data_IF_086402479794
#
_entry.id   IF_086402479794
#
_cell.length_a   1.000
_cell.length_b   1.000
_cell.length_c   1.000
_cell.angle_alpha   90.00
_cell.angle_beta   90.00
_cell.angle_gamma   90.00
#
_symmetry.space_group_name_H-M   'P 1'
#
loop_
_entity.id
_entity.type
_entity.pdbx_description
1 polymer ?
#
# COMPACT_ATOMS: atom_id res chain seq x y z
N UNK A 1 5.86 21.48 30.11
CA UNK A 1 4.62 22.60 30.01
C UNK A 1 4.47 21.93 27.98
N UNK A 2 3.92 21.41 27.80
CA UNK A 2 3.13 21.18 26.44
C UNK A 2 2.90 22.89 25.48
N UNK A 3 3.37 23.16 24.89
CA UNK A 3 3.07 24.68 24.27
C UNK A 3 2.30 23.60 23.10
N UNK A 4 1.04 23.51 23.10
CA UNK A 4 -0.24 23.35 22.15
C UNK A 4 0.25 23.74 20.61
N UNK A 5 0.90 23.49 20.00
CA UNK A 5 0.75 23.73 18.37
C UNK A 5 -0.20 24.65 17.74
N UNK A 6 -0.16 26.17 18.12
CA UNK A 6 -1.52 26.10 17.58
C UNK A 6 -1.90 26.05 15.65
N UNK A 7 -2.90 25.76 15.34
CA UNK A 7 -3.74 24.98 14.53
C UNK A 7 -3.51 25.76 13.22
N UNK A 8 -2.30 26.39 12.93
CA UNK A 8 -1.91 26.57 11.32
C UNK A 8 -0.61 26.02 10.79
N UNK A 9 0.37 25.14 11.59
CA UNK A 9 1.06 24.91 10.83
C UNK A 9 0.91 23.59 9.19
N UNK A 10 1.60 23.89 8.63
CA UNK A 10 1.70 23.12 7.54
C UNK A 10 1.79 21.33 7.76
N UNK A 11 0.90 20.51 7.89
CA UNK A 11 1.50 18.88 7.95
C UNK A 11 2.41 18.69 6.69
N UNK A 12 3.38 18.43 7.29
CA UNK A 12 4.15 17.84 6.50
C UNK A 12 4.22 16.17 6.46
N UNK A 13 4.70 15.43 5.19
CA UNK A 13 5.00 14.56 5.01
C UNK A 13 6.31 13.54 4.62
N UNK A 14 6.61 12.82 5.22
CA UNK A 14 7.86 11.96 4.06
C UNK A 14 7.12 10.64 3.72
N UNK A 15 7.52 10.40 2.44
CA UNK A 15 6.63 9.03 1.83
C UNK A 15 7.97 8.04 1.07
N UNK A 16 7.77 7.00 1.51
CA UNK A 16 8.72 6.23 1.13
C UNK A 16 8.02 5.03 0.27
N UNK A 17 8.87 4.47 -0.80
CA UNK A 17 8.25 3.86 -2.05
C UNK A 17 6.79 4.42 -2.43
N UNK A 18 7.42 5.71 -2.94
CA UNK A 18 6.55 6.78 -3.71
C UNK A 18 5.71 6.19 -4.50
N UNK A 19 6.48 5.54 -5.55
CA UNK A 19 5.77 5.39 -6.67
C UNK A 19 5.65 6.96 -7.77
N UNK A 20 4.76 6.51 -8.64
CA UNK A 20 4.12 7.40 -9.06
C UNK A 20 3.59 8.55 -8.56
N UNK A 21 3.44 8.39 -7.32
CA UNK A 21 2.79 9.71 -6.48
C UNK A 21 1.21 9.24 -6.64
N UNK A 22 0.70 8.36 -6.66
CA UNK A 22 -0.90 8.30 -6.38
C UNK A 22 -1.29 8.52 -4.65
N UNK A 23 -0.71 8.11 -3.83
CA UNK A 23 -1.05 8.31 -2.56
C UNK A 23 -0.44 9.92 -2.04
N UNK A 24 0.82 10.53 -2.96
CA UNK A 24 1.36 11.67 -2.71
C UNK A 24 -0.11 12.58 -3.20
N UNK A 25 -0.52 12.53 -4.15
CA UNK A 25 -1.46 13.34 -4.50
C UNK A 25 -2.54 13.36 -3.98
N UNK A 26 -2.98 11.96 -3.07
CA UNK A 26 -4.33 12.32 -2.31
C UNK A 26 -4.08 12.88 -0.66
N UNK A 27 -2.76 12.52 -0.51
CA UNK A 27 -2.08 13.14 0.55
C UNK A 27 -2.08 14.94 0.59
N UNK A 28 -1.63 14.93 -0.47
CA UNK A 28 -1.58 16.24 -0.51
C UNK A 28 -2.85 17.49 -1.20
N UNK A 29 -3.91 16.71 -1.12
CA UNK A 29 -5.20 16.96 -1.52
C UNK A 29 -5.74 16.81 -0.01
N UNK A 30 -5.31 16.36 0.70
CA UNK A 30 -5.59 15.81 1.94
C UNK A 30 -5.06 17.54 3.53
N UNK A 31 -3.91 18.16 2.77
CA UNK A 31 -3.19 18.95 3.30
C UNK A 31 -2.08 19.02 3.35
N UNK A 32 -1.77 17.93 3.37
CA UNK A 32 0.01 17.57 3.72
C UNK A 32 0.71 17.77 2.60
N UNK A 33 1.88 18.47 2.60
CA UNK A 33 3.54 18.95 2.25
C UNK A 33 4.15 17.68 2.14
N UNK A 34 4.58 17.33 1.46
CA UNK A 34 5.84 16.73 0.90
C UNK A 34 7.01 17.26 1.03
N UNK A 35 8.04 16.92 1.99
CA UNK A 35 9.23 17.20 2.30
C UNK A 35 10.05 16.86 1.94
N UNK A 36 9.88 15.29 1.59
CA UNK A 36 10.78 13.95 0.91
C UNK A 36 10.32 13.06 0.73
N UNK A 37 10.50 12.52 -0.48
CA UNK A 37 9.64 11.36 -1.22
C UNK A 37 11.08 10.20 -1.74
N UNK A 38 10.87 9.42 -1.23
CA UNK A 38 12.20 8.25 -1.59
C UNK A 38 11.36 7.43 -2.65
N UNK A 39 11.93 7.13 -3.83
CA UNK A 39 11.26 6.26 -5.05
C UNK A 39 12.54 5.40 -5.25
N UNK A 40 12.60 3.97 -6.05
CA UNK A 40 13.69 3.24 -6.46
C UNK A 40 13.69 3.63 -7.76
N UNK A 41 12.71 3.70 -8.19
CA UNK A 41 12.49 3.48 -10.51
C UNK A 41 12.71 4.80 -10.41
N UNK A 42 13.48 5.41 -11.66
CA UNK A 42 13.92 6.57 -12.05
C UNK A 42 12.64 7.04 -12.78
N UNK A 43 12.04 6.56 -13.55
CA UNK A 43 10.89 7.01 -14.45
C UNK A 43 9.75 6.62 -13.69
N UNK A 44 9.68 6.34 -12.52
CA UNK A 44 8.48 6.58 -11.28
C UNK A 44 8.80 7.97 -10.61
N UNK A 45 9.66 8.23 -9.55
CA UNK A 45 10.71 9.31 -9.57
C UNK A 45 10.53 10.53 -10.28
N UNK A 46 10.92 10.57 -11.52
CA UNK A 46 10.73 11.62 -12.42
C UNK A 46 9.43 12.62 -12.94
N UNK A 47 8.01 11.32 -12.91
CA UNK A 47 6.85 11.84 -12.65
C UNK A 47 6.41 12.25 -11.23
N UNK A 48 7.05 11.83 -10.12
CA UNK A 48 6.74 12.38 -8.93
C UNK A 48 7.38 13.77 -8.77
N UNK A 49 8.65 13.64 -8.91
CA UNK A 49 9.06 14.95 -9.09
C UNK A 49 8.66 16.32 -10.18
N UNK A 50 8.21 16.17 -10.67
CA UNK A 50 7.71 17.05 -11.94
C UNK A 50 6.27 17.34 -11.11
N UNK A 51 5.52 16.12 -10.80
CA UNK A 51 4.30 16.56 -10.03
C UNK A 51 3.99 17.32 -8.88
N UNK A 52 5.02 16.91 -8.10
CA UNK A 52 4.91 17.21 -6.64
C UNK A 52 5.45 18.65 -6.51
N UNK A 53 6.76 18.90 -7.61
CA UNK A 53 6.96 20.21 -7.65
C UNK A 53 6.23 21.10 -8.13
N UNK A 54 5.02 20.99 -9.42
CA UNK A 54 4.17 21.37 -9.58
C UNK A 54 3.29 22.25 -8.78
N UNK A 55 3.05 21.36 -8.00
CA UNK A 55 1.58 21.44 -6.78
C UNK A 55 2.55 22.07 -5.37
N UNK A 56 3.79 21.86 -4.90
CA UNK A 56 4.16 23.02 -4.37
C UNK A 56 4.49 24.64 -5.32
N UNK A 57 4.60 24.68 -6.29
CA UNK A 57 4.91 25.59 -6.93
C UNK A 57 3.69 26.60 -6.90
N UNK A 58 2.57 26.08 -7.06
CA UNK A 58 1.02 26.32 -7.33
C UNK A 58 0.53 26.26 -5.77
N UNK A 59 1.37 26.14 -4.43
CA UNK A 59 0.95 26.27 -3.39
C UNK A 59 1.64 27.50 -3.01
N UNK A 60 2.69 27.74 -3.06
CA UNK A 60 3.81 28.96 -2.71
C UNK A 60 4.86 28.58 -1.91
N UNK A 61 4.80 27.10 -1.94
CA UNK A 61 5.55 25.78 -0.61
C UNK A 61 7.19 25.66 -1.31
N UNK A 62 8.32 24.99 -0.33
CA UNK A 62 8.89 24.88 -1.00
C UNK A 62 9.23 23.73 -1.85
N UNK A 63 10.15 22.96 -2.63
CA UNK A 63 9.81 21.86 -3.19
C UNK A 63 10.26 20.86 -2.39
N UNK A 64 10.09 19.64 -2.47
CA UNK A 64 10.50 18.63 -1.62
C UNK A 64 11.62 17.85 -2.72
N UNK A 65 12.29 17.59 -1.36
CA UNK A 65 13.34 16.64 -1.78
C UNK A 65 13.05 15.08 -2.19
N UNK A 66 13.30 14.63 -3.58
CA UNK A 66 13.33 13.39 -4.14
C UNK A 66 14.63 12.40 -4.28
N UNK A 67 14.25 11.20 -3.58
CA UNK A 67 15.60 10.52 -3.29
C UNK A 67 15.78 9.64 -3.70
N UNK A 68 16.48 9.34 -4.90
CA UNK A 68 16.36 8.14 -6.27
C UNK A 68 17.23 6.89 -5.46
N UNK A 69 16.84 6.13 -5.23
CA UNK A 69 17.39 4.61 -4.20
C UNK A 69 16.65 3.76 -3.68
N UNK A 70 17.41 2.76 -3.08
CA UNK A 70 16.70 2.03 -2.25
C UNK A 70 16.42 2.79 -0.69
N UNK A 71 15.45 2.55 -0.20
CA UNK A 71 14.69 3.20 0.88
C UNK A 71 15.44 2.45 2.31
N UNK A 72 16.34 1.64 2.06
CA UNK A 72 16.86 1.15 3.28
C UNK A 72 18.02 1.26 2.91
N UNK A 73 18.67 2.09 2.25
CA UNK A 73 20.01 2.37 2.09
C UNK A 73 20.34 3.31 2.59
N UNK A 74 21.07 3.81 3.57
CA UNK A 74 21.08 4.51 4.58
C UNK A 74 21.98 5.80 3.75
N UNK A 75 22.50 5.61 2.64
CA UNK A 75 23.21 6.62 1.90
C UNK A 75 22.06 7.40 1.06
N UNK A 76 20.95 7.15 0.89
CA UNK A 76 20.05 7.62 -0.04
C UNK A 76 19.34 8.60 0.80
N UNK A 77 18.73 8.16 2.30
CA UNK A 77 18.40 9.35 3.12
C UNK A 77 18.93 8.47 4.65
N UNK A 78 18.30 9.62 5.52
CA UNK A 78 18.20 9.29 6.91
C UNK A 78 17.16 9.29 7.60
N UNK A 79 16.30 8.29 8.17
CA UNK A 79 15.16 8.39 9.31
C UNK A 79 15.50 9.37 10.18
N UNK A 80 16.69 9.49 11.11
CA UNK A 80 16.94 10.65 11.77
C UNK A 80 16.95 11.79 11.06
N UNK A 81 17.21 12.16 9.90
CA UNK A 81 17.24 14.01 9.70
C UNK A 81 15.89 14.76 9.40
N UNK A 82 14.85 13.39 9.79
CA UNK A 82 13.64 13.82 9.17
C UNK A 82 12.17 13.57 10.63
N UNK A 83 13.04 14.19 11.99
CA UNK A 83 12.51 13.93 13.01
C UNK A 83 11.38 14.70 13.19
N UNK A 84 10.44 14.83 13.43
CA UNK A 84 8.88 15.62 13.92
C UNK A 84 8.29 15.79 12.95
N UNK A 85 8.29 15.14 11.34
CA UNK A 85 7.53 15.37 10.35
C UNK A 85 6.03 14.70 11.06
N UNK A 86 5.13 15.06 10.47
CA UNK A 86 3.76 14.89 10.76
C UNK A 86 3.34 13.42 10.43
N UNK A 87 3.61 13.00 9.37
CA UNK A 87 3.68 11.41 8.70
C UNK A 87 4.64 10.70 7.61
N UNK A 88 4.87 9.73 8.48
CA UNK A 88 5.45 8.76 7.55
C UNK A 88 4.51 7.99 6.80
N UNK A 89 4.49 7.94 5.54
CA UNK A 89 3.44 7.35 4.65
C UNK A 89 4.05 6.31 3.73
N UNK A 90 4.00 5.28 3.38
CA UNK A 90 4.31 4.96 1.74
C UNK A 90 3.65 3.25 1.37
N UNK A 91 3.69 3.26 0.00
CA UNK A 91 2.98 2.27 -0.57
C UNK A 91 4.06 0.71 -0.30
N UNK A 92 4.55 0.40 0.16
CA UNK A 92 5.31 -0.65 0.67
C UNK A 92 5.30 -2.13 0.05
N UNK A 93 6.03 -2.60 -0.58
CA UNK A 93 5.55 -3.62 -1.77
C UNK A 93 5.25 -4.89 -0.50
N UNK A 94 4.76 -6.15 -0.40
CA UNK A 94 4.26 -6.68 -0.16
C UNK A 94 5.20 -8.01 0.53
N UNK A 95 5.35 -8.00 1.35
CA UNK A 95 6.32 -9.03 2.29
C UNK A 95 6.47 -10.11 1.20
N UNK A 96 7.99 -10.57 0.71
CA UNK A 96 8.41 -11.87 -0.19
C UNK A 96 7.95 -13.25 0.57
N UNK A 97 6.81 -13.18 1.04
CA UNK A 97 6.38 -14.89 1.73
C UNK A 97 6.29 -15.14 1.06
N UNK A 98 6.13 -16.02 -0.04
CA UNK A 98 5.81 -16.31 -1.10
C UNK A 98 5.05 -18.16 -0.61
N UNK A 99 3.77 -18.69 -1.42
CA UNK A 99 3.34 -19.41 -1.71
C UNK A 99 3.82 -20.20 -2.75
N UNK A 100 4.76 -19.45 -3.49
CA UNK A 100 5.05 -19.66 -5.14
C UNK A 100 6.39 -19.40 -5.46
N UNK A 101 7.12 -19.75 -4.63
CA UNK A 101 8.80 -19.62 -5.07
C UNK A 101 9.45 -20.45 -4.11
N UNK A 102 10.67 -20.85 -4.43
CA UNK A 102 11.42 -21.74 -4.00
C UNK A 102 11.91 -21.46 -2.42
N UNK A 103 11.56 -22.49 -1.53
CA UNK A 103 11.78 -22.79 -0.09
C UNK A 103 13.28 -22.13 0.16
N UNK A 104 13.46 -21.11 0.18
CA UNK A 104 14.61 -20.15 1.24
C UNK A 104 13.88 -20.18 2.36
N UNK A 105 14.30 -20.53 3.03
CA UNK A 105 13.30 -20.45 4.35
C UNK A 105 14.24 -19.29 5.46
N UNK A 106 13.44 -18.98 6.54
CA UNK A 106 14.11 -17.98 7.33
C UNK A 106 15.20 -17.03 6.97
N UNK A 107 15.78 -16.37 5.40
CA UNK A 107 16.81 -15.33 5.21
C UNK A 107 15.88 -14.85 3.79
N UNK A 108 14.77 -14.33 4.19
CA UNK A 108 13.83 -14.06 2.98
C UNK A 108 14.28 -12.04 3.06
N UNK A 109 15.25 -11.73 3.43
CA UNK A 109 15.83 -10.18 3.21
C UNK A 109 14.95 -9.16 2.36
N UNK A 110 13.83 -9.20 2.49
CA UNK A 110 12.82 -8.14 1.42
C UNK A 110 11.44 -7.45 2.34
N UNK A 111 11.77 -7.78 3.74
CA UNK A 111 10.47 -7.10 4.15
C UNK A 111 10.13 -5.46 4.32
N UNK A 112 10.06 -4.94 3.50
CA UNK A 112 10.51 -3.39 3.80
C UNK A 112 9.03 -2.78 4.59
N UNK A 113 8.14 -3.68 4.64
CA UNK A 113 6.50 -3.46 5.49
C UNK A 113 7.63 -3.23 6.88
N UNK A 114 8.45 -4.25 7.76
CA UNK A 114 9.08 -4.19 8.42
C UNK A 114 10.12 -3.04 8.97
N UNK A 115 10.93 -3.13 7.86
CA UNK A 115 11.66 -1.48 7.81
C UNK A 115 11.25 -0.44 7.97
N UNK A 116 9.92 0.04 7.47
CA UNK A 116 9.19 0.62 7.78
C UNK A 116 8.54 0.89 9.24
N UNK A 117 8.76 -0.11 9.87
CA UNK A 117 8.32 0.42 11.28
C UNK A 117 9.27 0.72 11.71
N UNK A 118 10.37 0.11 11.86
CA UNK A 118 11.70 1.03 12.46
C UNK A 118 12.07 2.15 12.00
N UNK A 119 12.09 2.55 10.68
CA UNK A 119 12.15 3.69 10.55
C UNK A 119 11.27 4.88 10.66
N UNK A 120 10.17 4.25 11.30
CA UNK A 120 9.23 5.00 12.16
C UNK A 120 9.48 5.19 13.40
N UNK A 121 10.31 4.02 14.47
CA UNK A 121 10.86 4.61 15.24
C UNK A 121 11.83 5.49 15.65
N UNK A 122 12.75 5.74 14.45
CA UNK A 122 13.74 6.18 14.38
C UNK A 122 13.21 7.93 14.08
N UNK A 123 12.35 8.14 13.17
CA UNK A 123 11.77 9.36 13.17
C UNK A 123 11.08 9.92 13.75
N UNK A 124 10.27 9.08 14.77
CA UNK A 124 9.49 9.21 15.84
C UNK A 124 8.22 10.12 14.80
N UNK A 125 7.62 9.92 13.68
CA UNK A 125 6.14 10.69 12.83
C UNK A 125 5.08 11.02 14.18
N UNK A 126 4.13 12.37 13.87
CA UNK A 126 3.12 12.02 14.77
C UNK A 126 2.06 10.81 14.08
N UNK A 127 2.13 10.33 12.79
CA UNK A 127 1.25 9.53 12.30
C UNK A 127 2.24 8.44 11.55
N UNK A 128 1.76 7.54 11.19
CA UNK A 128 2.76 6.65 10.50
C UNK A 128 1.07 6.22 9.03
N UNK A 129 1.28 5.92 8.09
CA UNK A 129 0.14 5.78 6.55
C UNK A 129 0.81 4.59 6.21
N UNK A 130 0.75 3.23 6.17
CA UNK A 130 1.33 2.24 5.25
C UNK A 130 0.58 1.10 4.33
N UNK A 131 0.66 1.41 3.01
CA UNK A 131 -0.25 0.62 1.90
C UNK A 131 0.17 -0.52 2.02
N UNK A 132 -0.38 -1.97 1.95
CA UNK A 132 -0.70 -3.10 0.89
C UNK A 132 -1.61 -3.74 0.26
N UNK A 133 -1.28 -4.64 -0.39
CA UNK A 133 -2.39 -5.30 -1.11
C UNK A 133 -3.11 -6.65 0.06
N UNK A 134 -4.18 -6.89 -0.35
CA UNK A 134 -5.23 -7.87 0.38
C UNK A 134 -4.62 -8.76 0.65
N UNK A 135 -3.28 -9.05 0.18
CA UNK A 135 -3.34 -10.84 0.55
C UNK A 135 -2.34 -10.51 1.78
N UNK A 136 -1.47 -9.09 2.56
CA UNK A 136 -1.37 -9.44 3.99
C UNK A 136 -2.91 -9.46 4.72
N UNK A 137 -3.88 -9.52 4.23
CA UNK A 137 -5.48 -9.63 5.80
C UNK A 137 -5.15 -11.49 5.63
N UNK A 138 -4.37 -12.29 4.94
CA UNK A 138 -5.18 -13.65 4.88
C UNK A 138 -4.62 -13.66 6.28
N UNK A 139 -5.34 -15.03 6.52
CA UNK A 139 -4.61 -15.50 8.36
C UNK A 139 -3.66 -15.66 8.37
N UNK A 140 -2.84 -16.56 7.05
CA UNK A 140 -1.67 -17.10 7.57
C UNK A 140 -0.53 -15.41 8.28
N UNK A 141 -0.68 -14.49 8.00
CA UNK A 141 -0.07 -13.33 8.38
C UNK A 141 -0.69 -12.78 10.06
N UNK A 142 -1.24 -13.59 10.37
CA UNK A 142 -2.24 -12.83 11.47
C UNK A 142 -1.05 -12.71 12.48
N UNK A 143 -0.18 -13.53 12.82
CA UNK A 143 0.83 -13.43 13.78
C UNK A 143 2.09 -12.03 13.63
N UNK A 144 1.93 -12.05 11.78
CA UNK A 144 2.49 -11.00 11.78
C UNK A 144 2.23 -9.65 12.09
N UNK A 145 1.03 -9.39 11.88
CA UNK A 145 0.15 -8.44 11.80
C UNK A 145 0.46 -7.87 13.04
N UNK A 146 -0.28 -9.16 13.56
CA UNK A 146 -0.17 -8.51 15.32
C UNK A 146 1.09 -8.42 15.73
N UNK A 147 2.20 -8.76 15.77
CA UNK A 147 3.42 -8.64 15.71
C UNK A 147 3.92 -6.69 15.35
N UNK A 148 3.64 -6.35 14.13
CA UNK A 148 3.43 -5.21 13.86
C UNK A 148 2.86 -3.82 14.61
N UNK A 149 1.54 -4.52 15.39
CA UNK A 149 0.84 -3.97 16.24
C UNK A 149 1.27 -3.12 17.90
N UNK A 150 1.43 -4.79 17.66
CA UNK A 150 2.34 -4.71 18.91
C UNK A 150 4.06 -3.75 19.03
N UNK A 151 4.59 -4.31 18.13
CA UNK A 151 5.96 -3.16 17.96
C UNK A 151 6.05 -1.55 17.72
N UNK A 152 4.39 -0.93 16.77
CA UNK A 152 3.79 0.20 17.43
C UNK A 152 3.53 0.37 18.80
N UNK A 153 2.70 -0.15 19.66
CA UNK A 153 2.50 -0.27 21.05
C UNK A 153 3.74 -0.10 21.80
N UNK A 154 4.97 -0.74 21.28
CA UNK A 154 6.35 -0.40 22.53
C UNK A 154 6.96 0.61 21.87
N UNK A 155 6.89 1.45 20.61
CA UNK A 155 7.14 2.45 20.00
C UNK A 155 6.40 4.04 20.46
N UNK A 156 4.97 3.99 20.79
CA UNK A 156 4.27 4.64 21.97
C UNK A 156 3.02 5.30 20.55
N UNK A 157 2.42 4.40 19.46
CA UNK A 157 1.46 4.32 18.83
C UNK A 157 0.44 3.09 18.71
N UNK A 158 -0.87 3.61 18.72
CA UNK A 158 -1.40 3.39 18.39
C UNK A 158 -2.00 2.60 16.84
N UNK A 159 -2.19 1.92 16.76
CA UNK A 159 -1.91 1.24 15.25
C UNK A 159 -3.75 0.42 15.32
N UNK A 160 -3.80 0.03 14.20
CA UNK A 160 -4.85 -0.62 13.05
C UNK A 160 -4.95 -0.69 11.99
N UNK A 161 -5.29 -2.10 11.83
CA UNK A 161 -5.73 -2.34 10.22
C UNK A 161 -6.51 -2.46 9.84
N UNK A 162 -6.98 -1.88 8.63
CA UNK A 162 -8.26 -1.79 7.83
C UNK A 162 -7.97 -2.18 6.47
N UNK A 163 -9.26 -3.17 5.89
CA UNK A 163 -9.13 -3.49 4.14
C UNK A 163 -9.78 -2.60 3.89
N UNK A 164 -9.94 -1.78 2.68
CA UNK A 164 -10.56 -0.98 2.26
C UNK A 164 -10.62 -1.08 0.60
N UNK A 165 -11.90 -1.04 -0.03
CA UNK A 165 -12.19 -1.25 -1.70
C UNK A 165 -12.16 0.46 -1.92
N UNK A 166 -11.64 0.31 -3.40
CA UNK A 166 -11.26 1.76 -3.52
C UNK A 166 -12.90 2.26 -4.63
N UNK A 167 -13.66 1.48 -4.54
CA UNK A 167 -14.94 1.57 -4.78
C UNK A 167 -15.44 2.47 -4.26
N UNK A 168 -15.54 2.11 -2.74
CA UNK A 168 -16.07 2.65 -1.72
C UNK A 168 -15.70 4.01 -1.57
N UNK A 169 -14.68 4.55 -2.22
CA UNK A 169 -14.46 6.06 -1.91
C UNK A 169 -14.02 6.71 -3.95
N UNK A 170 -15.05 6.15 -4.55
CA UNK A 170 -15.26 6.93 -6.20
C UNK A 170 -14.38 6.59 -6.67
N UNK A 171 -13.58 5.63 -6.53
CA UNK A 171 -12.83 4.90 -7.98
C UNK A 171 -13.69 3.94 -8.24
N UNK A 172 -13.64 3.87 -10.00
CA UNK A 172 -14.71 2.93 -10.96
C UNK A 172 -13.96 1.72 -10.67
N UNK A 173 -13.25 0.93 -9.98
CA UNK A 173 -12.12 -0.08 -9.70
C UNK A 173 -12.54 -0.96 -8.72
N UNK A 174 -12.82 -2.41 -8.43
CA UNK A 174 -12.55 -3.40 -7.41
C UNK A 174 -10.99 -3.06 -7.47
N UNK A 175 -10.46 -2.64 -6.42
CA UNK A 175 -9.12 -2.40 -5.62
C UNK A 175 -9.06 -2.65 -4.52
N UNK A 176 -9.16 -3.93 -3.72
CA UNK A 176 -8.99 -4.08 -1.86
C UNK A 176 -7.22 -3.72 -1.84
N UNK A 177 -7.52 -2.88 -0.83
CA UNK A 177 -5.85 -2.30 -0.43
C UNK A 177 -6.12 -2.43 1.52
N UNK A 178 -5.09 -2.87 1.96
CA UNK A 178 -4.70 -3.86 3.44
C UNK A 178 -4.03 -2.58 3.81
N UNK A 179 -4.63 -1.48 4.75
CA UNK A 179 -3.95 -0.26 5.46
C UNK A 179 -3.50 -0.40 6.74
N UNK A 180 -2.29 0.21 6.84
CA UNK A 180 -2.54 0.60 8.39
C UNK A 180 -1.99 1.64 8.70
N UNK A 181 -2.82 2.17 9.63
CA UNK A 181 -2.34 3.67 10.21
C UNK A 181 -2.48 3.40 11.58
N UNK A 182 -0.93 4.03 12.35
CA UNK A 182 -0.66 4.29 13.59
C UNK A 182 -0.31 5.73 13.70
N UNK A 183 -1.20 6.34 15.20
CA UNK A 183 -0.60 7.62 15.76
C UNK A 183 -0.16 7.37 16.95
N UNK A 184 0.68 8.07 16.96
CA UNK A 184 1.01 8.67 18.45
C UNK A 184 -0.16 8.86 19.94
N UNK A 185 -0.51 8.18 20.95
CA UNK A 185 -1.21 8.11 22.22
C UNK A 185 -2.11 9.66 22.19
N UNK A 186 -1.64 10.70 21.87
CA UNK A 186 -2.30 11.97 21.73
C UNK A 186 -3.46 12.30 20.87
N UNK A 187 -3.56 11.78 19.76
CA UNK A 187 -3.90 11.98 18.50
C UNK A 187 -4.80 10.71 18.02
N UNK A 188 -4.37 9.33 18.47
CA UNK A 188 -5.19 8.33 18.15
C UNK A 188 -6.69 8.06 18.60
N UNK A 189 -7.04 8.94 19.80
CA UNK A 189 -8.52 9.16 20.34
C UNK A 189 -9.86 9.97 19.11
N UNK A 190 -9.00 10.58 18.56
CA UNK A 190 -9.59 11.76 17.48
C UNK A 190 -9.42 11.14 15.78
N UNK A 191 -8.94 10.26 15.67
CA UNK A 191 -8.87 9.00 14.33
C UNK A 191 -10.09 8.29 14.34
N UNK A 192 -10.98 8.36 13.26
CA UNK A 192 -11.94 7.68 12.80
C UNK A 192 -11.71 7.07 11.29
N UNK A 193 -11.67 5.97 11.08
CA UNK A 193 -11.24 5.57 9.52
C UNK A 193 -12.38 5.77 8.52
N UNK A 194 -12.02 6.52 7.47
CA UNK A 194 -13.30 7.19 6.41
C UNK A 194 -14.17 5.98 5.87
N UNK A 195 -15.39 7.08 6.35
CA UNK A 195 -16.57 5.77 5.83
C UNK A 195 -16.15 5.77 4.25
N UNK A 196 -17.26 4.98 3.33
CA UNK A 196 -17.76 4.98 2.44
C UNK A 196 -18.75 6.02 1.52
N UNK A 197 -18.19 6.70 0.35
CA UNK A 197 -18.99 7.38 -0.50
C UNK A 197 -19.69 6.65 -1.45
N UNK A 198 -21.13 6.12 -1.35
CA UNK A 198 -21.78 5.59 -2.16
C UNK A 198 -21.45 5.98 -3.61
N UNK A 199 -20.66 7.24 -4.45
CA UNK A 199 -21.00 7.73 -5.81
C UNK A 199 -20.18 6.66 -6.40
N UNK A 200 -20.38 5.75 -6.86
CA UNK A 200 -19.07 4.13 -7.74
C UNK A 200 -19.71 5.02 -9.30
N UNK A 201 -18.86 5.11 -9.80
CA UNK A 201 -18.80 4.89 -11.31
C UNK A 201 -19.00 3.61 -12.00
N UNK A 202 -19.16 3.64 -13.22
CA UNK A 202 -19.32 2.27 -13.93
C UNK A 202 -18.24 2.91 -14.75
N UNK A 203 -16.90 1.66 -15.43
CA UNK A 203 -15.74 2.06 -16.44
C UNK A 203 -16.69 2.38 -17.71
N UNK A 204 -17.75 2.22 -18.15
CA UNK A 204 -18.72 2.93 -19.32
C UNK A 204 -18.76 4.35 -18.83
N UNK A 205 -19.40 4.52 -17.72
CA UNK A 205 -19.66 6.08 -17.49
C UNK A 205 -18.22 7.05 -17.13
N UNK A 206 -17.25 6.17 -16.23
CA UNK A 206 -16.04 6.85 -16.09
C UNK A 206 -15.19 7.26 -17.19
N UNK A 207 -15.14 6.95 -18.48
CA UNK A 207 -13.98 6.83 -19.84
C UNK A 207 -15.07 7.37 -20.82
N UNK A 208 -15.99 7.20 -20.86
CA UNK A 208 -16.98 7.14 -22.29
C UNK A 208 -16.52 8.81 -23.16
N UNK A 209 -16.22 9.82 -22.49
CA UNK A 209 -15.70 11.07 -23.08
C UNK A 209 -14.37 10.27 -23.05
N UNK A 210 -13.56 9.83 -23.15
CA UNK A 210 -12.43 9.50 -23.37
C UNK A 210 -12.25 8.71 -24.63
N UNK A 211 -13.29 7.48 -24.80
CA UNK A 211 -13.44 6.32 -25.50
C UNK A 211 -14.20 7.04 -26.89
N UNK A 212 -14.85 7.82 -26.82
CA UNK A 212 -15.55 8.91 -28.15
C UNK A 212 -14.59 9.75 -28.16
N UNK A 213 -13.86 10.38 -27.75
CA UNK A 213 -12.77 11.36 -28.00
C UNK A 213 -12.43 11.52 -29.92
N UNK A 214 -12.15 10.41 -30.34
CA UNK A 214 -11.83 10.31 -31.75
C UNK A 214 -13.03 9.90 -32.48
N UNK A 215 -14.23 10.28 -32.07
CA UNK A 215 -15.39 9.67 -33.23
C UNK A 215 -15.93 8.36 -33.08
N UNK A 216 -15.83 7.20 -32.72
CA UNK A 216 -16.42 6.12 -32.44
C UNK A 216 -17.47 6.07 -32.77
N UNK A 217 -18.28 5.46 -33.76
CA UNK A 217 -19.41 5.36 -33.51
C UNK A 217 -20.27 4.48 -32.34
N UNK A 218 -19.24 3.76 -32.27
CA UNK A 218 -19.33 2.43 -31.01
C UNK A 218 -19.27 2.67 -29.82
N UNK A 219 -18.89 4.02 -29.12
CA UNK A 219 -18.38 4.21 -28.15
C UNK A 219 -19.71 4.35 -26.82
N UNK A 220 -20.97 5.17 -27.37
CA UNK A 220 -21.97 4.34 -26.85
C UNK A 220 -22.73 3.57 -26.00
N UNK A 221 -22.68 2.40 -27.25
CA UNK A 221 -23.34 1.34 -27.02
C UNK A 221 -22.13 0.63 -26.41
N UNK A 222 -20.80 1.01 -26.64
CA UNK A 222 -20.15 0.20 -25.59
C UNK A 222 -20.29 0.70 -24.15
N UNK A 223 -20.01 1.72 -24.09
CA UNK A 223 -20.22 2.35 -22.69
C UNK A 223 -21.44 1.91 -21.81
N UNK A 224 -22.47 1.51 -22.23
CA UNK A 224 -23.93 0.91 -22.03
C UNK A 224 -23.16 -0.66 -21.36
N UNK A 225 -22.31 -1.39 -22.06
CA UNK A 225 -22.33 -2.24 -22.08
C UNK A 225 -21.31 -2.34 -20.64
N UNK A 226 -20.40 -1.45 -20.27
CA UNK A 226 -19.51 -1.35 -19.64
C UNK A 226 -19.85 -1.01 -18.42
N UNK A 227 -21.35 -1.54 -18.05
CA UNK A 227 -21.81 -1.12 -16.95
C UNK A 227 -21.28 -1.46 -15.08
N UNK A 228 -20.31 -2.10 -15.22
CA UNK A 228 -19.71 -2.36 -14.04
C UNK A 228 -18.73 -1.66 -13.60
N UNK A 229 -17.95 -1.77 -12.61
CA UNK A 229 -16.78 -1.21 -11.78
C UNK A 229 -16.10 -1.91 -12.60
N UNK A 230 -14.52 -1.52 -12.85
CA UNK A 230 -13.22 -2.13 -13.27
C UNK A 230 -13.02 -3.23 -12.33
N UNK A 231 -12.55 -4.75 -12.94
CA UNK A 231 -11.60 -5.52 -12.39
C UNK A 231 -10.42 -4.79 -11.83
N UNK A 232 -9.24 -5.02 -11.27
CA UNK A 232 -8.22 -4.62 -10.13
C UNK A 232 -7.31 -4.94 -11.54
N UNK A 233 -7.07 -3.67 -11.90
CA UNK A 233 -5.73 -3.10 -12.97
C UNK A 233 -4.67 -3.69 -12.22
N UNK A 234 -3.73 -3.74 -12.80
CA UNK A 234 -2.26 -4.92 -12.22
C UNK A 234 -1.56 -3.90 -13.21
N UNK A 235 -0.36 -3.30 -12.47
CA UNK A 235 0.88 -3.06 -13.59
C UNK A 235 1.95 -3.62 -14.06
N UNK A 236 1.34 -4.78 -13.25
CA UNK A 236 3.09 -5.79 -13.33
C UNK A 236 4.15 -5.38 -12.64
N UNK A 237 5.65 -6.43 -12.85
CA UNK A 237 6.60 -5.70 -12.74
C UNK A 237 7.67 -5.45 -14.08
N UNK A 238 8.74 -5.13 -13.87
CA UNK A 238 10.19 -5.17 -15.09
C UNK A 238 10.08 -6.63 -15.26
N UNK A 239 10.27 -7.67 -14.27
CA UNK A 239 10.74 -8.91 -14.48
C UNK A 239 9.69 -9.67 -15.57
N UNK A 240 8.29 -9.60 -14.70
CA UNK A 240 6.98 -10.28 -15.28
C UNK A 240 6.19 -9.14 -15.44
N UNK A 241 5.14 -9.86 -16.56
CA UNK A 241 4.25 -8.96 -16.86
C UNK A 241 4.20 -7.32 -17.86
N UNK A 242 3.60 -7.82 -19.21
CA UNK A 242 3.50 -7.10 -20.00
C UNK A 242 2.45 -5.91 -19.80
N UNK A 243 2.34 -5.08 -20.54
CA UNK A 243 1.22 -3.66 -20.36
C UNK A 243 -0.37 -4.50 -20.53
N UNK A 244 -0.77 -5.07 -19.83
CA UNK A 244 -2.10 -6.28 -20.30
C UNK A 244 -2.96 -5.99 -18.94
N UNK A 245 -4.31 -5.76 -18.98
CA UNK A 245 -5.28 -5.61 -17.57
C UNK A 245 -4.91 -6.55 -16.71
N UNK A 246 -4.16 -7.40 -16.06
CA UNK A 246 -3.70 -8.20 -15.35
C UNK A 246 -3.59 -9.60 -15.66
N UNK A 247 -3.92 -10.69 -14.88
CA UNK A 247 -4.13 -12.26 -15.01
C UNK A 247 -5.44 -12.40 -15.85
N UNK A 248 -5.14 -13.94 -16.22
CA UNK A 248 -6.10 -14.82 -17.26
C UNK A 248 -7.43 -14.28 -16.55
N UNK A 249 -8.09 -14.42 -15.42
CA UNK A 249 -9.33 -13.98 -14.26
C UNK A 249 -9.88 -12.74 -15.01
N UNK A 250 -8.66 -12.07 -14.71
CA UNK A 250 -9.22 -10.50 -14.50
C UNK A 250 -9.25 -9.81 -16.14
N UNK A 251 -8.50 -10.41 -17.05
CA UNK A 251 -8.58 -10.51 -18.72
C UNK A 251 -9.96 -11.14 -19.05
N UNK A 252 -10.78 -12.07 -18.38
CA UNK A 252 -12.01 -12.57 -18.93
C UNK A 252 -13.00 -11.62 -18.43
N UNK A 253 -12.97 -10.83 -16.65
CA UNK A 253 -13.97 -9.90 -16.80
C UNK A 253 -13.86 -9.09 -17.33
N UNK A 254 -12.70 -8.13 -17.89
CA UNK A 254 -12.54 -7.02 -18.80
C UNK A 254 -13.18 -7.48 -20.16
N UNK A 255 -12.97 -8.66 -20.83
CA UNK A 255 -13.80 -8.90 -22.06
C UNK A 255 -15.34 -9.01 -21.42
N UNK A 256 -15.79 -9.29 -20.50
CA UNK A 256 -17.25 -9.07 -20.36
C UNK A 256 -17.75 -7.49 -20.45
N UNK A 257 -16.90 -6.42 -19.81
CA UNK A 257 -16.93 -5.40 -19.99
C UNK A 257 -17.07 -4.83 -21.28
N UNK A 258 -16.87 -5.39 -22.54
CA UNK A 258 -16.11 -5.10 -23.60
C UNK A 258 -14.62 -4.50 -24.04
N UNK A 259 -14.30 -5.15 -23.05
CA UNK A 259 -12.60 -4.53 -22.87
C UNK A 259 -11.37 -5.35 -23.25
N UNK A 260 -11.09 -5.43 -24.48
CA UNK A 260 -9.63 -6.11 -24.67
C UNK A 260 -8.51 -6.02 -23.36
N UNK A 261 -8.60 -6.49 -22.44
CA UNK A 261 -7.52 -6.85 -21.42
C UNK A 261 -6.24 -7.32 -21.87
N UNK A 262 -5.86 -7.97 -22.90
CA UNK A 262 -4.29 -8.31 -23.54
C UNK A 262 -3.25 -6.98 -23.66
N UNK A 263 -3.70 -6.10 -23.79
CA UNK A 263 -3.04 -4.51 -24.23
C UNK A 263 -3.43 -3.39 -24.15
N UNK A 264 -2.28 -2.19 -24.03
CA UNK A 264 -3.05 -1.14 -23.57
C UNK A 264 -2.71 0.01 -25.54
N UNK A 265 -4.21 0.35 -26.10
CA UNK A 265 -4.11 1.00 -27.12
C UNK A 265 -3.40 2.71 -27.02
N UNK A 266 -2.79 2.97 -28.18
CA UNK A 266 -2.44 4.23 -27.59
C UNK A 266 -3.39 5.35 -28.25
N UNK A 267 -4.24 5.18 -29.04
CA UNK A 267 -5.28 6.10 -28.83
C UNK A 267 -6.79 5.53 -28.65
N UNK A 268 -7.64 6.34 -28.48
CA UNK A 268 -9.43 5.86 -28.78
C UNK A 268 -9.34 5.57 -30.11
N UNK A 269 -10.57 4.74 -30.34
CA UNK A 269 -11.11 4.24 -32.02
C UNK A 269 -11.59 5.66 -32.50
N UNK A 270 -11.05 5.36 -33.69
CA UNK A 270 -11.58 6.54 -34.53
C UNK A 270 -13.13 6.09 -35.35
N UNK A 271 -13.43 6.86 -36.28
CA UNK A 271 -14.85 6.98 -36.83
C UNK A 271 -14.88 5.95 -37.96
N UNK A 272 -13.65 6.01 -38.59
CA UNK A 272 -14.02 4.09 -39.37
C UNK A 272 -13.75 3.24 -38.98
N UNK A 273 -13.66 2.73 -37.19
CA UNK A 273 -13.69 1.92 -36.86
C UNK A 273 -15.03 0.94 -36.47
N UNK A 274 -15.21 -0.40 -36.59
CA UNK A 274 -16.45 -0.94 -36.56
C UNK A 274 -17.28 -0.62 -35.09
N UNK A 275 -18.54 -0.71 -35.36
CA UNK A 275 -19.45 -0.56 -33.84
C UNK A 275 -19.13 -1.38 -33.34
N UNK A 276 -18.93 -2.83 -33.82
CA UNK A 276 -18.61 -3.94 -32.32
C UNK A 276 -17.52 -4.05 -32.16
N UNK A 277 -16.45 -3.86 -32.68
CA UNK A 277 -15.04 -2.94 -32.05
C UNK A 277 -14.82 -3.14 -30.57
N UNK A 278 -14.01 -4.34 -30.60
CA UNK A 278 -13.54 -5.08 -29.12
C UNK A 278 -12.09 -3.77 -28.47
N UNK A 279 -12.53 -2.46 -27.91
CA UNK A 279 -11.50 -1.65 -27.91
C UNK A 279 -10.18 -2.18 -26.58
N UNK A 280 -9.48 -1.98 -26.42
CA UNK A 280 -8.13 -1.64 -25.53
C UNK A 280 -8.04 -0.55 -25.07
N UNK A 281 -7.85 0.17 -23.78
CA UNK A 281 -8.04 1.12 -22.64
C UNK A 281 -6.75 2.07 -23.21
N UNK A 282 -6.85 3.03 -23.00
CA UNK A 282 -5.24 3.85 -23.52
C UNK A 282 -4.63 4.22 -21.89
N UNK A 283 -3.73 4.25 -22.01
CA UNK A 283 -3.17 4.97 -20.18
C UNK A 283 -3.70 6.15 -19.91
N UNK A 284 -4.56 6.96 -20.62
CA UNK A 284 -5.11 8.11 -20.14
C UNK A 284 -6.62 7.22 -19.16
N UNK A 285 -7.03 6.51 -20.00
CA UNK A 285 -8.61 5.76 -19.42
C UNK A 285 -7.83 4.97 -18.08
N UNK A 286 -6.91 4.41 -18.23
CA UNK A 286 -6.35 3.39 -17.09
C UNK A 286 -6.03 4.38 -15.54
N UNK A 287 -5.53 5.65 -15.81
CA UNK A 287 -5.66 6.43 -15.02
C UNK A 287 -7.00 7.15 -14.44
N UNK A 288 -7.40 7.71 -15.27
CA UNK A 288 -9.33 7.84 -15.06
C UNK A 288 -9.35 6.79 -14.38
N UNK A 289 -9.66 5.67 -14.93
CA UNK A 289 -10.11 4.07 -13.34
C UNK A 289 -9.11 3.77 -12.76
N UNK A 290 -8.23 4.27 -12.25
CA UNK A 290 -7.20 3.91 -11.06
C UNK A 290 -7.48 5.45 -9.91
N UNK A 291 -8.33 6.56 -10.04
CA UNK A 291 -8.71 7.74 -9.60
C UNK A 291 -8.40 8.86 -9.86
N UNK A 292 -7.22 9.05 -11.00
CA UNK A 292 -7.09 10.57 -11.68
C UNK A 292 -8.12 10.98 -12.65
N UNK A 293 -9.24 11.32 -11.26
CA UNK A 293 -10.38 11.58 -12.10
C UNK A 293 -10.80 13.16 -11.45
N UNK A 294 -11.00 14.29 -12.15
CA UNK A 294 -11.79 15.39 -12.13
C UNK A 294 -10.77 16.49 -11.31
N UNK A 295 -11.63 17.57 -10.94
CA UNK A 295 -10.84 18.56 -10.66
C UNK A 295 -9.75 18.39 -9.41
N UNK A 296 -8.66 18.89 -9.27
CA UNK A 296 -7.63 18.32 -8.48
C UNK A 296 -6.70 17.27 -8.68
N UNK A 297 -7.41 16.68 -9.34
CA UNK A 297 -6.55 15.22 -9.31
C UNK A 297 -5.46 15.37 -10.73
N UNK A 298 -5.11 16.49 -10.87
CA UNK A 298 -4.19 16.13 -12.65
C UNK A 298 -2.66 15.82 -12.14
N UNK A 299 -2.76 14.75 -12.81
CA UNK A 299 -1.17 14.45 -12.64
C UNK A 299 -0.48 13.72 -14.47
N UNK A 300 0.92 14.58 -14.35
CA UNK A 300 1.53 14.76 -15.64
C UNK A 300 2.21 13.20 -15.41
N UNK A 301 2.13 12.13 -16.23
CA UNK A 301 2.42 10.88 -16.98
C UNK A 301 3.68 10.56 -18.28
N UNK A 302 3.35 12.02 -18.03
CA UNK A 302 4.35 12.06 -19.82
C UNK A 302 5.71 11.93 -19.59
N UNK A 303 6.55 10.79 -20.16
CA UNK A 303 7.93 11.09 -20.57
C UNK A 303 8.48 11.08 -21.48
N UNK A 304 7.70 11.13 -22.31
CA UNK A 304 8.26 11.32 -24.21
C UNK A 304 7.47 9.92 -24.76
N UNK A 305 8.16 10.01 -26.10
CA UNK A 305 7.41 8.76 -27.40
C UNK A 305 8.31 7.18 -26.33
N UNK A 306 7.72 6.32 -26.76
CA UNK A 306 8.12 5.08 -26.64
C UNK A 306 7.78 4.53 -25.16
N UNK A 307 7.58 5.33 -23.90
CA UNK A 307 7.54 4.71 -22.76
C UNK A 307 6.04 4.54 -22.33
N UNK A 308 4.84 4.18 -23.68
CA UNK A 308 3.34 3.61 -22.64
C UNK A 308 3.54 2.60 -21.76
N UNK A 309 4.30 1.45 -21.91
CA UNK A 309 4.15 0.15 -20.81
C UNK A 309 4.65 1.05 -19.34
N UNK A 310 5.92 1.42 -19.31
CA UNK A 310 6.59 2.28 -18.30
C UNK A 310 5.59 3.35 -17.28
N UNK A 311 4.46 4.22 -18.26
CA UNK A 311 3.45 4.96 -17.95
C UNK A 311 2.41 3.95 -17.60
N UNK A 312 2.02 3.16 -17.89
CA UNK A 312 1.27 1.93 -17.66
C UNK A 312 1.31 1.32 -16.21
N UNK A 313 2.50 0.95 -15.84
CA UNK A 313 3.32 0.01 -14.44
C UNK A 313 2.85 1.35 -13.50
N UNK A 314 3.72 2.26 -13.96
CA UNK A 314 3.48 3.88 -12.86
C UNK A 314 2.12 3.56 -12.22
N UNK A 315 1.16 3.75 -13.08
CA UNK A 315 -0.77 4.11 -13.41
C UNK A 315 -1.21 2.64 -12.53
N UNK A 316 -0.85 1.42 -12.75
CA UNK A 316 -1.45 -0.03 -12.12
C UNK A 316 -0.99 -0.41 -10.96
N UNK A 317 0.18 0.36 -10.52
CA UNK A 317 0.82 -0.20 -9.24
C UNK A 317 0.48 0.70 -8.17
N UNK A 318 0.11 2.06 -8.46
CA UNK A 318 -0.23 3.18 -7.53
C UNK A 318 -1.44 2.82 -6.84
N UNK A 319 -1.34 3.53 -5.19
CA UNK A 319 -2.56 3.54 -4.54
C UNK A 319 -3.65 4.51 -5.01
N UNK A 320 -4.68 4.24 -5.08
CA UNK A 320 -5.84 5.02 -5.96
C UNK A 320 -5.69 6.50 -4.76
N UNK A 321 -4.91 8.03 -5.47
CA UNK A 321 -5.56 9.33 -4.54
C UNK A 321 -6.54 9.53 -3.69
N UNK A 322 -7.92 9.28 -4.43
CA UNK A 322 -9.49 9.18 -3.47
C UNK A 322 -9.00 8.55 -2.70
N UNK A 323 -8.68 7.55 -2.08
CA UNK A 323 -8.54 6.49 -0.95
C UNK A 323 -7.40 7.12 -0.23
N UNK A 324 -6.50 7.68 -0.88
CA UNK A 324 -5.42 7.81 -0.02
C UNK A 324 -5.92 9.39 0.72
N UNK A 325 -6.45 10.25 0.02
CA UNK A 325 -6.87 11.54 0.60
C UNK A 325 -8.08 11.39 1.70
N UNK A 326 -8.66 10.45 1.08
CA UNK A 326 -10.06 10.04 2.04
C UNK A 326 -9.37 9.58 3.85
N UNK A 327 -8.24 8.85 3.83
CA UNK A 327 -7.32 8.41 4.86
C UNK A 327 -6.28 9.58 5.20
N UNK A 328 -6.16 10.40 4.19
CA UNK A 328 -5.42 11.77 4.72
C UNK A 328 -5.95 12.53 5.67
N UNK A 329 -7.33 12.85 5.29
CA UNK A 329 -8.24 13.56 5.22
C UNK A 329 -8.52 13.08 7.23
N UNK A 330 -8.61 12.10 7.34
CA UNK A 330 -8.90 11.62 8.46
C UNK A 330 -7.81 11.81 9.73
N UNK A 331 -6.25 11.60 8.86
CA UNK A 331 -4.98 11.25 9.89
C UNK A 331 -5.02 13.02 10.05
N UNK A 332 -5.60 14.12 9.52
CA UNK A 332 -4.96 15.51 9.69
C UNK A 332 -6.06 15.69 10.28
N UNK A 333 -7.47 15.03 10.21
CA UNK A 333 -8.48 15.55 11.41
C UNK A 333 -7.86 15.11 12.87
N UNK A 334 -7.34 13.89 13.03
CA UNK A 334 -6.97 13.51 14.08
C UNK A 334 -5.54 14.49 15.02
N UNK A 335 -4.38 14.57 13.50
CA UNK A 335 -3.47 15.51 13.90
C UNK A 335 -4.13 16.84 14.53
N UNK A 336 -4.63 17.61 13.88
CA UNK A 336 -5.71 18.48 14.35
C UNK A 336 -6.33 18.21 16.07
N UNK A 337 -6.73 17.29 16.54
CA UNK A 337 -8.13 17.16 17.48
C UNK A 337 -8.97 17.32 16.62
N UNK A 338 -9.57 17.45 15.57
CA UNK A 338 -10.58 18.32 15.38
C UNK A 338 -11.66 17.21 15.81
N UNK A 339 -12.89 17.69 16.38
CA UNK A 339 -13.42 16.98 17.12
C UNK A 339 -13.45 16.34 18.31
N UNK A 340 -14.34 15.90 18.87
CA UNK A 340 -14.80 14.42 20.46
C UNK A 340 -13.76 13.78 20.30
N UNK A 341 -12.77 13.12 21.36
CA UNK A 341 -12.36 11.82 21.48
C UNK A 341 -13.16 11.13 21.17
N UNK A 342 -13.26 9.96 20.35
CA UNK A 342 -13.80 8.63 20.35
C UNK A 342 -13.00 7.49 20.90
N UNK A 343 -11.86 7.63 21.27
CA UNK A 343 -11.41 6.73 22.26
C UNK A 343 -10.65 5.05 22.01
N UNK A 344 -11.42 4.84 20.74
CA UNK A 344 -11.04 3.11 20.28
C UNK A 344 -10.15 2.99 18.97
N UNK A 345 -9.52 3.88 18.03
CA UNK A 345 -8.33 3.54 17.38
C UNK A 345 -7.29 2.48 17.92
N UNK A 346 -7.49 1.18 17.75
CA UNK A 346 -6.62 0.13 17.99
C UNK A 346 -7.21 -0.73 18.85
N UNK A 347 -8.11 -0.59 19.83
CA UNK A 347 -8.56 -0.96 21.04
C UNK A 347 -9.62 -2.31 20.85
N UNK A 348 -10.15 -2.25 19.42
CA UNK A 348 -10.93 -3.47 18.65
C UNK A 348 -10.47 -4.01 17.74
N UNK A 349 -9.65 -3.90 17.32
CA UNK A 349 -9.05 -4.74 15.64
C UNK A 349 -9.16 -5.85 15.49
N UNK A 350 -10.10 -6.40 14.88
CA UNK A 350 -10.55 -7.57 14.21
C UNK A 350 -9.44 -8.41 13.65
N UNK A 351 -8.15 -7.79 13.30
CA UNK A 351 -7.17 -8.63 12.83
C UNK A 351 -6.39 -8.90 13.83
N UNK A 352 -6.54 -9.58 15.36
CA UNK A 352 -5.58 -9.67 16.49
C UNK A 352 -5.96 -10.99 16.32
N UNK A 353 -4.75 -11.63 16.45
CA UNK A 353 -4.35 -13.24 16.46
C UNK A 353 -4.38 -13.63 18.10
N UNK A 354 -5.13 -14.44 18.39
CA UNK A 354 -5.57 -14.83 20.31
C UNK A 354 -4.54 -15.90 20.26
N UNK A 355 -3.90 -16.58 19.15
CA UNK A 355 -3.25 -18.23 19.58
C UNK A 355 -1.69 -17.17 19.56
N UNK A 356 -1.27 -16.18 18.74
CA UNK A 356 0.54 -15.80 18.76
C UNK A 356 0.01 -14.96 20.11
N UNK A 357 -0.72 -14.49 20.83
CA UNK A 357 -0.87 -13.18 21.84
C UNK A 357 -0.91 -14.61 22.98
N UNK A 358 -1.68 -15.67 22.87
CA UNK A 358 -1.88 -16.74 24.08
C UNK A 358 0.11 -17.16 24.44
N UNK A 359 0.51 -17.36 22.92
CA UNK A 359 2.16 -17.79 23.24
C UNK A 359 2.95 -17.19 23.48
N UNK A 360 2.93 -15.61 22.78
CA UNK A 360 3.37 -14.32 23.33
C UNK A 360 3.58 -13.99 25.21
N UNK A 361 2.42 -13.99 25.66
CA UNK A 361 2.31 -14.15 27.23
C UNK A 361 2.66 -14.97 28.16
N UNK A 362 3.06 -16.04 27.29
CA UNK A 362 4.07 -17.39 28.18
C UNK A 362 5.33 -16.62 28.26
N UNK A 363 5.81 -17.24 29.68
CA UNK A 363 7.04 -17.07 29.80
C UNK A 363 7.94 -17.77 29.81
N UNK A 364 7.16 -19.39 29.50
CA UNK A 364 7.86 -20.71 29.49
C UNK A 364 6.75 -21.61 28.08
N UNK A 365 7.66 -22.80 28.32
CA UNK A 365 6.39 -23.77 27.26
C UNK A 365 5.48 -23.95 27.69
N UNK A 366 4.32 -24.00 27.08
CA UNK A 366 2.75 -24.46 26.79
C UNK A 366 2.33 -25.22 25.91
N UNK A 367 1.62 -26.06 26.30
CA UNK A 367 0.79 -27.62 25.61
C UNK A 367 -0.35 -26.78 24.66
N UNK A 368 -0.36 -28.07 23.82
CA UNK A 368 -1.90 -27.96 23.13
C UNK A 368 -3.20 -27.32 24.05
N UNK A 369 -3.24 -28.42 24.85
CA UNK A 369 -4.71 -28.48 26.04
C UNK A 369 -4.16 -27.04 26.65
N UNK A 370 -2.93 -27.18 27.27
CA UNK A 370 -2.74 -25.36 28.08
C UNK A 370 -3.17 -24.02 27.33
N UNK A 371 -2.98 -24.10 25.70
CA UNK A 371 -2.95 -22.67 24.81
C UNK A 371 -4.82 -23.17 25.31
N UNK A 372 -5.53 -24.08 24.56
CA UNK A 372 -6.88 -24.14 24.33
C UNK A 372 -7.79 -23.91 25.46
N UNK A 373 -7.08 -23.98 26.67
CA UNK A 373 -7.70 -23.74 28.10
C UNK A 373 -8.07 -22.01 28.01
N UNK A 374 -6.02 -21.37 27.82
CA UNK A 374 -6.22 -19.96 28.00
C UNK A 374 -7.04 -19.10 26.81
N UNK A 375 -6.66 -19.87 25.59
CA UNK A 375 -8.36 -19.36 24.79
C UNK A 375 -9.79 -19.97 25.19
N UNK A 376 -9.80 -20.16 25.87
CA UNK A 376 -11.54 -20.16 26.82
C UNK A 376 -12.43 -21.74 26.05
N UNK A 377 -11.57 -22.41 25.36
CA UNK A 377 -11.89 -23.54 24.61
C UNK A 377 -12.31 -22.98 23.24
N UNK A 378 -12.72 -21.77 23.06
CA UNK A 378 -12.75 -21.24 21.62
C UNK A 378 -12.33 -21.63 20.15
N UNK A 379 -11.18 -22.65 20.14
CA UNK A 379 -10.27 -23.14 19.45
C UNK A 379 -9.93 -24.79 19.33
N UNK A 380 -10.18 -25.20 18.22
CA UNK A 380 -9.72 -26.91 18.72
C UNK A 380 -8.40 -26.88 18.41
N UNK A 381 -7.72 -28.21 19.09
CA UNK A 381 -6.23 -28.39 19.09
C UNK A 381 -5.54 -28.40 17.32
N UNK A 382 -6.22 -28.84 16.79
CA UNK A 382 -6.23 -29.11 15.49
C UNK A 382 -6.12 -27.37 14.87
N UNK A 383 -6.69 -26.58 15.23
CA UNK A 383 -6.88 -24.78 15.12
C UNK A 383 -5.81 -24.30 15.46
N UNK A 384 -5.62 -24.39 16.61
CA UNK A 384 -4.29 -23.95 17.49
C UNK A 384 -3.19 -23.86 16.78
N UNK A 385 -3.10 -25.95 16.50
CA UNK A 385 -1.87 -26.63 15.76
C UNK A 385 -1.75 -25.55 14.07
N UNK A 386 -2.68 -25.88 13.72
CA UNK A 386 -2.81 -24.99 11.95
C UNK A 386 -2.37 -23.49 12.22
N UNK A 387 -2.67 -22.98 13.09
CA UNK A 387 -2.17 -21.28 13.68
C UNK A 387 -0.73 -21.60 14.45
N UNK A 388 -0.36 -22.20 14.99
CA UNK A 388 1.05 -22.44 15.24
C UNK A 388 2.10 -22.65 13.70
N UNK A 389 1.67 -23.55 12.89
CA UNK A 389 2.38 -23.58 11.85
C UNK A 389 2.14 -22.63 10.63
N UNK A 390 1.02 -21.96 10.93
CA UNK A 390 1.83 -20.03 10.45
C UNK A 390 2.24 -19.35 11.00
N UNK A 391 2.46 -19.18 12.37
CA UNK A 391 3.14 -18.38 13.09
C UNK A 391 4.97 -18.69 12.93
N UNK A 392 4.93 -20.03 12.55
CA UNK A 392 6.39 -20.81 12.59
C UNK A 392 6.66 -19.99 11.49
N UNK A 393 6.35 -19.78 10.21
CA UNK A 393 6.46 -19.15 9.08
C UNK A 393 7.46 -18.00 9.30
N UNK A 394 6.76 -16.66 10.38
CA UNK A 394 7.46 -15.50 11.11
C UNK A 394 8.24 -15.46 11.95
N UNK A 395 7.78 -16.62 12.93
CA UNK A 395 8.97 -16.82 14.30
C UNK A 395 9.42 -17.93 14.38
N UNK A 396 10.53 -18.10 15.11
CA UNK A 396 11.09 -18.91 15.59
C UNK A 396 9.92 -19.69 16.71
N UNK A 397 9.80 -20.96 17.08
CA UNK A 397 8.96 -21.45 17.42
C UNK A 397 9.74 -22.45 17.92
N UNK A 398 10.22 -22.85 19.45
CA UNK A 398 10.66 -23.55 20.38
C UNK A 398 9.92 -24.77 20.67
N UNK A 399 10.56 -26.15 20.50
CA UNK A 399 9.27 -26.96 21.13
C UNK A 399 10.29 -28.23 21.84
N UNK A 400 9.07 -28.48 22.47
CA UNK A 400 9.74 -29.81 23.68
C UNK A 400 8.94 -30.59 23.99
N UNK A 401 9.14 -31.90 23.41
CA UNK A 401 8.50 -33.29 23.41
C UNK A 401 8.80 -33.43 24.90
N UNK A 402 8.09 -33.92 26.44
CA UNK A 402 7.55 -34.75 26.95
C UNK A 402 6.51 -35.69 27.41
N UNK A 403 7.39 -36.87 27.28
CA UNK A 403 6.34 -38.11 26.74
C UNK A 403 6.03 -37.83 25.33
N UNK A 404 4.67 -38.45 25.62
CA UNK A 404 3.39 -37.79 24.58
C UNK A 404 3.08 -36.02 23.90
N UNK A 405 3.48 -35.69 25.06
CA UNK A 405 3.09 -34.38 25.22
C UNK A 405 3.80 -33.26 24.22
N UNK A 406 3.50 -32.60 23.24
CA UNK A 406 3.97 -31.90 22.63
C UNK A 406 3.77 -30.25 23.70
N UNK A 407 5.21 -29.61 23.68
CA UNK A 407 4.92 -28.05 24.32
C UNK A 407 5.99 -27.29 23.16
N UNK A 408 5.07 -25.98 23.01
CA UNK A 408 5.92 -24.80 22.41
C UNK A 408 5.83 -24.03 22.91
N UNK A 409 7.04 -22.89 22.65
CA UNK A 409 7.05 -21.32 23.18
C UNK A 409 7.42 -20.67 22.27
N UNK A 410 7.69 -19.25 22.47
CA UNK A 410 7.59 -18.61 21.13
C UNK A 410 9.17 -17.75 21.68
N UNK A 411 9.34 -17.83 20.18
CA UNK A 411 10.77 -17.23 20.07
C UNK A 411 11.37 -15.55 19.51
N UNK A 412 12.47 -15.38 19.09
CA UNK A 412 12.66 -14.51 17.98
C UNK A 412 11.29 -14.51 17.13
N UNK A 413 11.02 -12.86 16.73
CA UNK A 413 10.44 -12.81 15.53
C UNK A 413 11.50 -12.21 14.42
N UNK A 414 11.37 -13.04 13.14
CA UNK A 414 12.63 -13.14 12.00
C UNK A 414 12.32 -12.03 11.33
N UNK A 415 11.47 -11.49 11.20
CA UNK A 415 10.97 -10.31 10.79
C UNK A 415 12.37 -9.44 10.98
N UNK A 416 12.45 -7.78 11.35
CA UNK A 416 13.73 -7.31 11.56
C UNK A 416 14.85 -7.24 11.69
N UNK A 417 15.56 -8.45 11.05
CA UNK A 417 16.96 -8.62 10.76
C UNK A 417 17.70 -7.89 10.15
N UNK A 418 18.62 -6.94 10.63
CA UNK A 418 18.98 -5.83 10.06
C UNK A 418 19.55 -6.18 8.52
N UNK A 419 19.84 -5.73 7.77
CA UNK A 419 20.09 -5.41 6.55
C UNK A 419 21.74 -5.04 6.45
N UNK A 420 22.42 -5.06 7.85
CA UNK A 420 23.66 -5.33 7.64
C UNK A 420 24.45 -6.59 6.92
N UNK A 421 24.94 -5.94 6.13
CA UNK A 421 25.87 -7.18 4.88
C UNK A 421 24.85 -7.45 3.97
N UNK A 422 23.59 -7.19 3.29
CA UNK A 422 22.83 -7.84 2.41
C UNK A 422 23.41 -7.80 0.75
N UNK A 423 23.35 -9.05 0.16
CA UNK A 423 23.47 -9.02 -1.10
C UNK A 423 22.76 -8.29 -2.05
N UNK A 424 21.59 -7.48 -1.76
CA UNK A 424 20.88 -6.77 -2.20
C UNK A 424 21.97 -4.96 -2.93
N UNK A 425 22.65 -4.95 -2.01
CA UNK A 425 23.36 -3.31 -2.34
C UNK A 425 24.52 -4.31 -3.24
N UNK A 426 25.05 -5.76 -2.96
CA UNK A 426 25.60 -5.79 -3.82
C UNK A 426 25.48 -5.99 -5.42
N UNK A 427 24.13 -6.53 -5.48
CA UNK A 427 23.07 -6.65 -6.81
C UNK A 427 22.53 -5.72 -7.81
N UNK A 428 22.33 -4.35 -6.65
CA UNK A 428 22.02 -2.52 -7.04
C UNK A 428 23.87 -2.60 -7.55
N UNK A 429 24.41 -2.46 -6.67
CA UNK A 429 26.45 -2.03 -7.33
C UNK A 429 26.50 -2.46 -8.40
N UNK A 430 26.15 -3.70 -8.98
CA UNK A 430 26.60 -4.28 -10.17
C UNK A 430 25.33 -3.78 -11.18
N UNK A 431 24.51 -3.70 -10.72
CA UNK A 431 23.22 -3.17 -12.01
C UNK A 431 23.95 -1.62 -12.16
N UNK A 432 24.15 -0.76 -11.34
CA UNK A 432 24.63 0.64 -11.47
C UNK A 432 25.41 0.79 -12.19
N UNK A 433 26.67 -0.42 -12.60
CA UNK A 433 28.27 -0.24 -13.23
C UNK A 433 27.44 -0.85 -14.10
N UNK A 434 26.70 -1.54 -14.76
CA UNK A 434 26.20 -2.03 -15.98
C UNK A 434 25.65 -1.00 -16.63
N UNK A 435 24.71 0.08 -16.15
CA UNK A 435 24.37 1.22 -16.58
C UNK A 435 24.96 2.45 -17.02
N UNK A 436 26.17 2.26 -16.15
CA UNK A 436 27.06 3.04 -17.02
C UNK A 436 28.17 3.11 -18.09
N UNK A 437 28.30 1.68 -18.82
CA UNK A 437 28.76 1.18 -19.83
C UNK A 437 27.39 1.34 -20.94
N UNK A 438 26.41 1.54 -21.15
CA UNK A 438 25.49 2.01 -22.12
C UNK A 438 25.39 3.13 -22.77
#
# INVERSE_FOLDING_TARGET
MNEAKTSDSDLTAVEICAGAGGQSLGLHLAGFRHTLAVELDRDAAATLERNLSRLATADGQPQPLIAIGDVADESVWKPEDHRGVSLLAGGVPCPPFSLAGKQLGSSDERDLFAWAVEAAGRMQPDAVLLENVRGLSMPRFAGYRQAVLDRFTELGYRADWRLLEAKDFGVPQLRPRFILVALRDEFAPYFAWPEPTPAVQTVGSAVYDLMAANGWPGAEAWARNAHRVAPTIVGGSKKHGGPDLGPTRAKREWLSLGVDGLGIADAAPGPDVPVNFMPKLTNEMVARIQGWSGPGYEWDFRDGKGRKTATYRQIGNAFPPPVARAIGLAIASALRKDGQPLGNHGAGSQYRDEVYRALRDQTGFISLAGLRKTLGGTFTEDEIERRIAFIRRDFEIEERRRGETMTFRLGQWRAFRGQVDHARHAAFATERLRSKIS
#
